data_IF_875098253025
#
_entry.id   IF_875098253025
#
_cell.length_a   1.000
_cell.length_b   1.000
_cell.length_c   1.000
_cell.angle_alpha   90.00
_cell.angle_beta   90.00
_cell.angle_gamma   90.00
#
_symmetry.space_group_name_H-M   'P 1'
#
loop_
_entity.id
_entity.type
_entity.pdbx_description
1 polymer ?
#
# COMPACT_ATOMS: atom_id res chain seq x y z
N UNK A 1 12.88 -4.28 44.83
CA UNK A 1 12.46 -3.99 43.70
C UNK A 1 12.10 -4.99 42.82
N UNK A 2 10.89 -5.44 42.38
CA UNK A 2 10.40 -6.46 40.96
C UNK A 2 10.97 -6.26 39.30
N UNK A 3 12.54 -6.39 39.21
CA UNK A 3 12.30 -6.73 38.19
C UNK A 3 12.48 -7.66 37.36
N UNK A 4 11.59 -7.53 36.00
CA UNK A 4 10.63 -8.63 35.27
C UNK A 4 12.09 -9.59 34.00
N UNK A 5 13.09 -8.02 34.71
CA UNK A 5 14.28 -8.93 33.37
C UNK A 5 13.76 -9.32 32.10
N UNK A 6 12.88 -8.37 31.25
CA UNK A 6 12.01 -9.10 30.50
C UNK A 6 12.98 -9.44 29.20
N UNK A 7 14.17 -8.23 28.76
CA UNK A 7 15.16 -8.70 27.81
C UNK A 7 15.75 -9.83 27.75
N UNK A 8 16.15 -10.72 28.63
CA UNK A 8 16.75 -12.19 28.79
C UNK A 8 15.80 -12.81 29.33
N UNK A 9 14.22 -12.74 29.52
CA UNK A 9 13.61 -13.63 29.40
C UNK A 9 12.75 -14.24 28.60
N UNK A 10 12.20 -12.90 27.46
CA UNK A 10 11.24 -13.23 26.74
C UNK A 10 12.34 -13.62 25.54
N UNK A 11 13.75 -13.58 24.70
CA UNK A 11 13.34 -14.18 24.43
C UNK A 11 14.06 -16.31 24.30
N UNK A 12 14.22 -16.62 25.51
CA UNK A 12 14.47 -17.95 26.28
C UNK A 12 12.72 -18.50 25.92
N UNK A 13 11.98 -17.37 26.57
CA UNK A 13 10.47 -18.06 26.26
C UNK A 13 10.12 -18.10 24.77
N UNK A 14 10.29 -17.12 23.86
CA UNK A 14 10.50 -17.82 22.24
C UNK A 14 10.99 -18.99 21.96
N UNK A 15 12.52 -19.16 22.41
CA UNK A 15 13.14 -20.56 22.09
C UNK A 15 12.31 -21.78 22.73
N UNK A 16 11.66 -21.65 23.92
CA UNK A 16 10.73 -22.86 24.63
C UNK A 16 9.57 -22.72 24.08
N UNK A 17 9.21 -22.20 23.50
CA UNK A 17 7.75 -21.99 22.15
C UNK A 17 8.24 -22.58 20.88
N UNK A 18 9.26 -22.38 20.26
CA UNK A 18 9.59 -22.40 18.89
C UNK A 18 10.18 -24.36 19.37
N UNK A 19 10.76 -24.30 20.27
CA UNK A 19 11.48 -26.25 21.03
C UNK A 19 10.05 -26.93 20.92
N UNK A 20 8.93 -26.26 21.51
CA UNK A 20 7.53 -26.89 21.71
C UNK A 20 7.23 -27.26 20.32
N UNK A 21 6.88 -26.50 19.66
CA UNK A 21 6.43 -25.97 18.23
C UNK A 21 4.74 -26.15 18.69
N UNK A 22 4.94 -24.37 19.56
CA UNK A 22 4.02 -24.40 20.29
C UNK A 22 2.73 -24.01 19.69
N UNK A 23 3.09 -23.38 18.69
CA UNK A 23 1.66 -23.18 17.75
C UNK A 23 1.16 -24.42 16.99
N UNK A 24 1.86 -25.25 16.49
CA UNK A 24 1.35 -26.54 15.79
C UNK A 24 0.61 -27.22 17.05
N UNK A 25 0.73 -27.16 18.26
CA UNK A 25 -0.03 -27.71 19.22
C UNK A 25 -1.41 -26.93 19.53
N UNK A 26 -1.13 -25.95 19.57
CA UNK A 26 -2.31 -25.10 19.63
C UNK A 26 -3.13 -25.53 18.30
N UNK A 27 -2.62 -25.51 16.75
CA UNK A 27 -3.79 -26.07 16.18
C UNK A 27 -4.00 -27.25 16.02
N UNK A 28 -3.60 -28.22 16.79
CA UNK A 28 -3.88 -29.61 16.88
C UNK A 28 -5.14 -29.55 18.08
N UNK A 29 -4.57 -28.80 19.34
CA UNK A 29 -6.03 -28.89 20.30
C UNK A 29 -7.29 -28.23 19.82
N UNK A 30 -7.10 -26.86 19.56
CA UNK A 30 -8.54 -26.35 18.63
C UNK A 30 -8.61 -27.00 17.15
N UNK A 31 -8.18 -28.32 16.74
CA UNK A 31 -8.73 -28.56 15.55
C UNK A 31 -10.00 -29.14 16.09
N UNK A 32 -11.53 -28.98 14.81
CA UNK A 32 -12.63 -28.97 14.37
C UNK A 32 -13.70 -28.15 15.89
N UNK A 33 -13.42 -27.28 16.47
CA UNK A 33 -13.90 -26.18 17.11
C UNK A 33 -14.20 -25.11 16.01
N UNK A 34 -15.29 -24.20 16.45
CA UNK A 34 -15.17 -23.04 15.94
C UNK A 34 -14.89 -22.15 15.56
N UNK A 35 -14.69 -21.90 14.19
CA UNK A 35 -13.59 -21.75 13.53
C UNK A 35 -13.68 -19.79 13.85
N UNK A 36 -12.62 -19.05 13.95
CA UNK A 36 -12.76 -17.34 14.15
C UNK A 36 -11.03 -17.01 13.55
N UNK A 37 -11.16 -16.40 12.21
CA UNK A 37 -10.70 -16.28 11.50
C UNK A 37 -10.12 -14.34 12.02
N UNK A 38 -9.07 -13.72 12.11
CA UNK A 38 -8.48 -12.81 11.80
C UNK A 38 -7.98 -12.55 10.55
N UNK A 39 -8.55 -12.09 9.66
CA UNK A 39 -7.55 -11.74 8.54
C UNK A 39 -7.00 -10.57 8.70
N UNK A 40 -5.62 -10.70 8.53
CA UNK A 40 -3.97 -9.75 8.42
C UNK A 40 -3.95 -8.49 7.37
N UNK A 41 -3.93 -7.51 7.73
CA UNK A 41 -3.75 -6.42 6.83
C UNK A 41 -2.63 -6.27 6.73
N UNK A 42 -2.12 -6.47 5.48
CA UNK A 42 -0.62 -7.22 5.57
C UNK A 42 0.23 -5.61 5.68
N UNK A 43 1.19 -5.78 6.53
CA UNK A 43 2.67 -4.78 6.54
C UNK A 43 3.25 -4.37 4.69
N UNK A 44 3.64 -3.22 4.87
CA UNK A 44 4.11 -3.38 3.32
C UNK A 44 5.65 -3.62 3.78
N UNK A 45 6.17 -4.39 2.67
CA UNK A 45 7.76 -5.54 2.65
C UNK A 45 8.90 -4.14 1.96
N UNK A 46 8.51 -3.01 2.79
CA UNK A 46 9.11 -1.99 2.61
C UNK A 46 10.11 -1.40 4.02
N UNK A 47 11.13 -1.89 4.04
CA UNK A 47 12.16 -1.17 5.60
C UNK A 47 11.44 -1.74 6.76
N UNK A 48 12.27 -1.03 7.78
CA UNK A 48 12.16 -1.47 9.17
C UNK A 48 11.25 -1.41 9.90
N UNK A 49 10.49 -2.50 10.81
CA UNK A 49 9.40 -1.78 11.63
C UNK A 49 9.36 -0.90 12.35
N UNK A 50 8.02 -0.31 12.44
CA UNK A 50 8.29 0.88 13.86
C UNK A 50 7.03 0.85 14.71
N UNK A 51 7.18 1.54 15.51
CA UNK A 51 6.10 1.33 17.05
C UNK A 51 4.78 1.16 16.13
N UNK A 52 3.86 1.52 15.33
CA UNK A 52 2.85 1.82 14.47
C UNK A 52 2.24 0.17 14.19
N UNK A 53 3.57 -0.71 13.46
CA UNK A 53 3.29 -2.07 12.96
C UNK A 53 3.24 -3.06 14.31
N UNK A 54 4.02 -2.34 15.46
CA UNK A 54 4.25 -3.37 16.42
C UNK A 54 2.99 -3.37 17.45
N UNK A 55 2.57 -2.19 17.28
CA UNK A 55 1.21 -2.05 18.32
C UNK A 55 0.10 -2.66 17.42
N UNK A 56 0.19 -2.46 16.14
CA UNK A 56 -0.87 -3.17 15.55
C UNK A 56 -1.16 -5.13 15.08
N UNK A 57 0.02 -5.81 15.40
CA UNK A 57 0.81 -6.63 15.15
C UNK A 57 0.24 -7.73 16.80
N UNK A 58 0.84 -6.63 17.83
CA UNK A 58 0.12 -7.22 19.18
C UNK A 58 -1.00 -7.18 19.60
N UNK A 59 -1.62 -5.79 18.96
CA UNK A 59 -3.47 -6.16 19.23
C UNK A 59 -3.75 -7.32 17.95
N UNK A 60 -3.70 -7.50 17.38
CA UNK A 60 -3.96 -8.74 16.12
C UNK A 60 -3.72 -10.16 17.34
N UNK A 61 -2.62 -10.11 18.06
CA UNK A 61 -1.80 -11.19 18.27
C UNK A 61 -2.76 -11.76 20.11
N UNK A 62 -3.11 -10.61 20.57
CA UNK A 62 -3.72 -10.29 21.66
C UNK A 62 -5.40 -11.11 21.57
N UNK A 63 -5.79 -10.85 20.03
CA UNK A 63 -6.82 -11.22 19.64
C UNK A 63 -7.06 -12.45 19.63
N UNK A 64 -6.08 -12.76 19.06
CA UNK A 64 -5.93 -14.45 18.26
C UNK A 64 -6.34 -15.59 19.74
N UNK A 65 -5.02 -14.92 20.48
CA UNK A 65 -4.73 -15.07 21.76
C UNK A 65 -5.84 -15.55 22.88
N UNK A 66 -6.61 -14.30 22.59
CA UNK A 66 -7.72 -14.58 23.37
C UNK A 66 -9.16 -15.17 23.00
N UNK A 67 -9.18 -15.41 22.06
CA UNK A 67 -10.08 -16.21 21.04
C UNK A 67 -9.77 -17.53 21.24
N UNK A 68 -8.40 -18.31 21.29
CA UNK A 68 -8.30 -19.25 20.91
C UNK A 68 -8.09 -19.59 23.04
N UNK A 69 -8.06 -19.01 23.22
CA UNK A 69 -8.35 -19.25 25.07
C UNK A 69 -9.90 -19.47 25.17
N UNK A 70 -10.27 -18.51 24.63
CA UNK A 70 -12.30 -18.96 24.53
C UNK A 70 -12.53 -20.25 23.83
N UNK A 71 -11.66 -21.37 23.85
CA UNK A 71 -12.09 -22.40 22.65
C UNK A 71 -12.33 -22.55 21.48
N UNK A 72 -11.71 -21.42 20.71
CA UNK A 72 -11.70 -21.33 19.28
C UNK A 72 -11.05 -22.02 18.76
N UNK A 73 -11.16 -22.28 17.10
CA UNK A 73 -9.99 -22.63 16.40
C UNK A 73 -9.99 -21.27 15.17
N UNK A 74 -8.42 -20.55 15.80
CA UNK A 74 -8.35 -19.14 16.13
C UNK A 74 -6.81 -19.08 15.01
N UNK A 75 -6.70 -19.61 13.82
CA UNK A 75 -5.42 -19.51 12.76
C UNK A 75 -4.69 -18.16 12.58
N UNK A 76 -3.47 -18.26 12.75
CA UNK A 76 -3.37 -16.74 12.15
C UNK A 76 -2.02 -16.95 11.32
N UNK A 77 -2.55 -16.85 10.31
CA UNK A 77 -1.34 -16.49 8.45
C UNK A 77 -1.25 -15.11 8.51
N UNK A 78 0.09 -14.61 8.97
CA UNK A 78 0.89 -13.20 8.58
C UNK A 78 0.94 -13.20 7.12
N UNK A 79 0.48 -12.05 6.72
CA UNK A 79 0.71 -11.28 5.19
C UNK A 79 1.69 -10.46 5.05
N UNK A 80 2.20 -10.08 4.08
CA UNK A 80 3.30 -8.82 3.62
C UNK A 80 2.26 -8.21 2.17
N UNK A 81 1.97 -7.32 1.90
CA UNK A 81 1.94 -5.98 0.57
C UNK A 81 3.46 -6.06 0.24
N UNK A 82 3.91 -6.40 -1.21
CA UNK A 82 5.28 -6.25 -1.50
C UNK A 82 5.08 -5.55 -3.27
N UNK A 83 3.76 -4.60 -3.47
CA UNK A 83 4.15 -4.17 -4.65
C UNK A 83 4.03 -2.49 -4.49
N UNK A 84 4.47 -2.10 -5.65
CA UNK A 84 3.94 -0.23 -5.38
C UNK A 84 5.58 -0.06 -5.38
N UNK A 85 5.42 1.62 -5.64
CA UNK A 85 6.26 2.72 -6.23
C UNK A 85 7.02 2.87 -4.76
N UNK A 86 7.01 2.85 -3.34
CA UNK A 86 7.91 2.45 -2.31
C UNK A 86 8.95 1.40 -2.75
N UNK A 87 8.91 0.73 -2.96
CA UNK A 87 9.45 -0.71 -3.77
C UNK A 87 10.23 -0.16 -4.74
N UNK A 88 9.51 0.15 -5.66
CA UNK A 88 10.21 0.30 -7.32
C UNK A 88 11.14 1.37 -7.05
N UNK A 89 10.82 2.52 -6.30
CA UNK A 89 11.76 3.51 -5.92
C UNK A 89 13.09 3.33 -5.18
N UNK A 90 13.40 2.56 -4.06
CA UNK A 90 14.04 1.66 -3.57
C UNK A 90 15.22 0.83 -4.67
N UNK A 91 14.51 0.35 -5.92
CA UNK A 91 15.06 -0.63 -6.38
C UNK A 91 15.69 0.18 -8.02
N UNK A 92 15.08 1.16 -8.15
CA UNK A 92 15.35 2.17 -9.33
C UNK A 92 16.62 3.07 -8.37
N UNK A 93 16.61 3.48 -7.34
CA UNK A 93 17.50 4.10 -7.02
C UNK A 93 19.10 3.19 -7.03
N UNK A 94 19.06 2.16 -6.87
CA UNK A 94 20.29 1.46 -7.07
C UNK A 94 20.46 0.46 -7.65
N UNK A 95 19.44 0.38 -8.72
CA UNK A 95 20.27 -0.01 -10.09
C UNK A 95 19.59 0.61 -11.75
N UNK A 96 19.04 1.60 -11.67
CA UNK A 96 18.50 2.44 -12.52
C UNK A 96 17.16 2.50 -12.76
N UNK A 97 16.71 2.77 -14.12
CA UNK A 97 15.30 3.36 -14.10
C UNK A 97 15.02 1.93 -15.18
N UNK A 98 13.89 0.95 -15.31
CA UNK A 98 13.42 0.07 -15.91
C UNK A 98 13.38 0.15 -17.55
N UNK A 99 14.02 -0.66 -18.12
CA UNK A 99 14.24 0.10 -19.86
C UNK A 99 15.25 0.96 -20.39
N UNK A 100 16.59 1.08 -18.86
CA UNK A 100 17.82 1.68 -19.37
C UNK A 100 18.73 0.58 -19.14
N UNK A 101 18.81 0.09 -18.09
CA UNK A 101 20.01 -0.56 -17.55
C UNK A 101 19.38 -1.99 -17.58
N UNK A 102 18.12 -2.26 -17.21
CA UNK A 102 17.65 -3.67 -17.08
C UNK A 102 15.92 -3.74 -17.69
N UNK A 103 15.86 -4.76 -17.82
CA UNK A 103 14.72 -4.90 -18.70
C UNK A 103 13.61 -5.06 -17.77
N UNK A 104 12.42 -4.59 -18.17
CA UNK A 104 11.30 -4.41 -16.70
C UNK A 104 11.47 -6.14 -16.34
N UNK A 105 11.55 -7.14 -17.11
CA UNK A 105 11.61 -8.41 -16.53
C UNK A 105 12.87 -8.30 -15.05
N UNK A 106 13.61 -8.25 -15.64
CA UNK A 106 14.79 -7.94 -15.04
C UNK A 106 14.49 -6.88 -13.18
N UNK A 107 13.81 -5.88 -13.67
CA UNK A 107 13.78 -4.69 -12.60
C UNK A 107 12.41 -5.50 -11.45
N UNK A 108 11.28 -6.02 -12.21
CA UNK A 108 10.30 -6.68 -11.55
C UNK A 108 11.04 -7.86 -10.43
N UNK A 109 12.38 -8.54 -10.71
CA UNK A 109 12.89 -9.68 -10.37
C UNK A 109 13.50 -8.93 -8.93
N UNK A 110 14.08 -8.33 -9.14
CA UNK A 110 14.61 -7.27 -8.15
C UNK A 110 13.83 -6.48 -7.54
N UNK A 111 12.53 -5.82 -7.78
CA UNK A 111 11.74 -5.41 -6.55
C UNK A 111 11.32 -6.60 -5.66
N UNK A 112 11.17 -7.84 -6.23
CA UNK A 112 10.47 -9.26 -5.46
C UNK A 112 11.92 -9.61 -4.59
N UNK A 113 13.04 -9.32 -5.13
CA UNK A 113 14.71 -9.84 -4.44
C UNK A 113 14.17 -8.66 -3.02
N UNK A 114 14.57 -7.79 -3.40
CA UNK A 114 14.31 -6.39 -2.36
C UNK A 114 13.06 -6.77 -1.60
N UNK A 115 11.74 -6.78 -1.62
CA UNK A 115 10.15 -7.28 -0.70
C UNK A 115 11.44 -8.69 -0.11
N UNK A 116 11.93 -9.64 -0.36
CA UNK A 116 11.69 -10.94 0.35
C UNK A 116 12.75 -10.25 1.15
N UNK A 117 13.71 -9.96 1.12
CA UNK A 117 14.74 -9.46 2.04
C UNK A 117 13.89 -8.70 3.07
N UNK A 118 12.96 -7.34 2.99
CA UNK A 118 12.28 -6.74 3.78
C UNK A 118 11.25 -8.12 5.06
N UNK A 119 10.95 -9.21 4.18
CA UNK A 119 9.97 -9.81 4.76
C UNK A 119 10.64 -10.58 6.02
N UNK A 120 12.06 -11.31 5.34
CA UNK A 120 12.63 -11.97 6.29
C UNK A 120 13.03 -10.92 7.77
N UNK A 121 13.59 -9.73 7.17
CA UNK A 121 13.80 -9.06 8.30
C UNK A 121 12.99 -8.60 8.79
N UNK A 122 11.49 -8.32 8.66
CA UNK A 122 9.79 -8.05 9.26
C UNK A 122 9.67 -8.91 10.27
N UNK A 123 9.81 -10.23 9.66
CA UNK A 123 9.01 -11.62 10.19
C UNK A 123 9.95 -11.83 11.87
N UNK A 124 11.38 -11.66 11.52
CA UNK A 124 12.03 -11.17 12.45
C UNK A 124 11.48 -10.84 13.91
N UNK A 125 11.52 -9.50 13.51
CA UNK A 125 11.25 -8.58 14.26
C UNK A 125 9.90 -8.40 14.97
N UNK A 126 9.01 -9.44 13.84
CA UNK A 126 7.57 -9.87 14.42
C UNK A 126 7.65 -11.05 15.29
N UNK A 127 8.39 -11.87 15.32
CA UNK A 127 8.42 -13.16 15.98
C UNK A 127 9.25 -12.70 17.33
N UNK A 128 10.16 -11.61 17.43
CA UNK A 128 10.93 -10.95 18.60
C UNK A 128 9.96 -10.30 19.46
N UNK A 129 8.50 -10.04 18.51
CA UNK A 129 7.10 -9.22 19.48
C UNK A 129 6.53 -10.66 20.42
N UNK A 130 6.43 -12.06 19.95
CA UNK A 130 6.07 -12.65 20.86
C UNK A 130 4.51 -12.99 19.91
N UNK A 131 4.26 -12.85 18.49
CA UNK A 131 3.36 -12.43 17.92
C UNK A 131 3.78 -14.31 17.10
N UNK A 132 2.50 -15.39 17.72
CA UNK A 132 2.45 -16.74 17.44
C UNK A 132 0.97 -16.68 15.83
N UNK A 133 1.86 -17.28 15.09
CA UNK A 133 1.18 -17.41 13.86
C UNK A 133 1.83 -18.32 12.81
N UNK A 134 1.06 -18.77 11.47
CA UNK A 134 1.95 -19.48 10.83
C UNK A 134 3.36 -19.30 9.98
N UNK A 135 4.02 -18.74 10.29
CA UNK A 135 5.37 -17.64 9.76
C UNK A 135 5.98 -18.67 8.75
N UNK A 136 5.63 -20.18 8.25
CA UNK A 136 6.50 -20.92 7.48
C UNK A 136 5.48 -20.47 6.13
N UNK A 137 3.82 -20.08 6.34
CA UNK A 137 3.30 -20.02 5.32
C UNK A 137 2.48 -19.08 5.15
N UNK A 138 3.45 -17.84 4.91
CA UNK A 138 2.27 -16.35 5.19
C UNK A 138 1.74 -16.53 3.80
N UNK A 139 1.19 -15.52 3.51
CA UNK A 139 0.95 -14.94 2.55
C UNK A 139 1.47 -13.72 1.67
N UNK A 140 1.63 -13.46 0.40
CA UNK A 140 2.72 -12.38 0.12
C UNK A 140 1.75 -12.13 -1.81
N UNK A 141 1.71 -10.61 -1.73
CA UNK A 141 0.66 -10.36 -2.84
C UNK A 141 1.59 -10.30 -3.91
N UNK A 142 3.25 -10.62 -3.74
CA UNK A 142 4.14 -11.05 -4.99
C UNK A 142 3.98 -12.32 -5.72
N UNK A 143 3.48 -13.17 -4.95
CA UNK A 143 3.08 -14.69 -4.77
C UNK A 143 2.16 -14.89 -6.62
N UNK A 144 2.34 -15.73 -7.54
CA UNK A 144 2.42 -15.88 -8.33
C UNK A 144 0.35 -16.50 -8.46
N UNK A 145 0.72 -17.22 -7.33
CA UNK A 145 -0.76 -17.79 -6.85
C UNK A 145 -1.81 -16.57 -6.76
N UNK A 146 -0.97 -15.72 -5.46
CA UNK A 146 -1.71 -14.86 -5.21
C UNK A 146 -2.04 -13.07 -6.54
N UNK A 147 -1.21 -13.25 -7.36
CA UNK A 147 -1.61 -12.30 -8.58
C UNK A 147 -2.41 -12.92 -9.37
N UNK A 148 -2.20 -14.28 -9.67
CA UNK A 148 -3.49 -14.69 -10.59
C UNK A 148 -4.94 -14.53 -9.92
N UNK A 149 -4.92 -14.82 -8.88
CA UNK A 149 -6.55 -14.25 -7.83
C UNK A 149 -6.59 -13.43 -8.30
N UNK A 150 -6.19 -12.21 -7.86
CA UNK A 150 -6.33 -10.91 -8.08
C UNK A 150 -7.19 -10.78 -9.48
N UNK A 151 -6.60 -10.84 -10.45
CA UNK A 151 -7.07 -11.02 -11.75
C UNK A 151 -8.29 -11.89 -12.11
N UNK A 152 -7.95 -12.71 -11.51
CA UNK A 152 -9.42 -13.45 -11.34
C UNK A 152 -10.75 -12.79 -10.53
N UNK A 153 -10.27 -12.24 -9.69
CA UNK A 153 -11.02 -11.18 -9.08
C UNK A 153 -11.63 -9.78 -9.88
N UNK A 154 -11.00 -9.58 -10.28
CA UNK A 154 -11.09 -8.42 -11.12
C UNK A 154 -12.23 -8.37 -12.43
N UNK A 155 -11.81 -9.80 -13.41
CA UNK A 155 -12.28 -10.27 -14.37
C UNK A 155 -13.96 -10.58 -14.34
N UNK A 156 -14.22 -11.40 -12.62
CA UNK A 156 -15.42 -10.99 -12.17
C UNK A 156 -16.26 -10.09 -12.36
N UNK A 157 -15.66 -8.99 -11.69
CA UNK A 157 -15.98 -7.40 -11.48
C UNK A 157 -16.37 -6.64 -13.12
N UNK A 158 -15.31 -7.41 -13.62
CA UNK A 158 -15.82 -6.90 -15.40
C UNK A 158 -16.95 -7.50 -15.47
N UNK A 159 -17.07 -8.96 -15.36
CA UNK A 159 -17.93 -9.94 -16.15
C UNK A 159 -19.40 -9.33 -15.55
N UNK A 160 -19.72 -8.73 -14.37
CA UNK A 160 -20.47 -8.15 -13.48
C UNK A 160 -20.93 -6.63 -13.80
N UNK A 161 -20.37 -6.35 -14.91
CA UNK A 161 -20.56 -5.08 -15.24
C UNK A 161 -19.70 -3.81 -14.76
N UNK A 162 -19.16 -3.72 -13.79
CA UNK A 162 -18.77 -3.04 -12.60
C UNK A 162 -17.59 -2.17 -13.14
N UNK A 163 -16.93 -2.41 -14.12
CA UNK A 163 -15.98 -1.75 -15.06
C UNK A 163 -16.60 -1.02 -16.13
N UNK A 164 -16.21 0.49 -15.72
CA UNK A 164 -16.63 1.88 -16.83
C UNK A 164 -15.43 2.58 -16.80
N UNK A 165 -15.06 2.34 -18.23
CA UNK A 165 -14.31 3.54 -18.88
C UNK A 165 -14.59 5.33 -18.70
N UNK A 166 -14.06 5.89 -18.52
CA UNK A 166 -14.31 7.50 -17.93
C UNK A 166 -12.70 8.45 -18.07
N UNK A 167 -12.84 9.90 -17.63
CA UNK A 167 -11.93 10.40 -17.57
C UNK A 167 -11.98 11.46 -16.14
N UNK A 168 -11.44 11.30 -15.44
CA UNK A 168 -11.07 12.08 -13.84
C UNK A 168 -9.48 12.26 -13.61
N UNK A 169 -9.46 13.82 -13.38
CA UNK A 169 -8.01 14.62 -12.98
C UNK A 169 -7.83 13.88 -11.75
N UNK A 170 -6.35 13.23 -11.88
CA UNK A 170 -5.52 12.84 -10.89
C UNK A 170 -4.27 13.59 -10.68
N UNK A 171 -3.58 13.23 -9.94
CA UNK A 171 -2.06 13.52 -9.52
C UNK A 171 -1.04 13.13 -10.22
N UNK A 172 -0.14 13.65 -10.56
CA UNK A 172 1.01 13.16 -11.05
C UNK A 172 2.24 14.06 -11.27
N UNK A 173 3.27 12.64 -10.62
CA UNK A 173 4.55 13.06 -10.37
C UNK A 173 4.97 12.85 -11.88
N UNK A 174 5.92 14.20 -11.97
CA UNK A 174 6.74 14.62 -13.15
C UNK A 174 8.29 13.79 -13.33
N UNK A 175 8.80 13.65 -12.27
CA UNK A 175 9.97 12.86 -11.76
C UNK A 175 10.10 11.12 -11.64
N UNK A 176 8.69 10.83 -11.17
CA UNK A 176 8.54 9.65 -10.96
C UNK A 176 7.94 9.29 -12.55
N UNK A 177 7.42 9.76 -13.08
CA UNK A 177 6.45 9.55 -14.48
C UNK A 177 5.19 8.75 -14.21
N UNK A 178 4.66 9.32 -12.76
CA UNK A 178 3.41 8.04 -12.31
C UNK A 178 2.60 8.82 -11.81
N UNK A 179 1.14 8.24 -12.14
CA UNK A 179 0.01 8.83 -11.19
C UNK A 179 -0.20 8.50 -9.51
N UNK A 180 -0.10 9.23 -8.67
CA UNK A 180 -0.48 9.20 -7.47
C UNK A 180 -1.63 9.01 -6.63
N UNK A 181 -1.50 8.21 -6.35
CA UNK A 181 -2.77 8.03 -4.62
C UNK A 181 -2.66 9.10 -4.23
N UNK A 182 -4.22 9.42 -3.35
CA UNK A 182 -4.31 10.45 -2.72
C UNK A 182 -3.30 10.76 -1.17
N UNK A 183 -2.77 9.61 -0.99
CA UNK A 183 -1.84 9.31 0.56
C UNK A 183 -1.09 9.76 -0.21
N UNK A 184 0.11 9.64 -1.39
CA UNK A 184 0.81 9.45 -2.07
C UNK A 184 1.63 11.08 -2.33
N UNK A 185 0.54 12.01 -2.09
CA UNK A 185 0.54 13.59 -2.48
C UNK A 185 1.04 13.87 -0.98
N UNK A 186 2.44 14.89 -1.51
CA UNK A 186 3.28 15.26 -0.59
C UNK A 186 3.45 17.26 -0.62
N UNK A 187 2.90 18.11 0.23
CA UNK A 187 2.19 19.42 -0.16
C UNK A 187 4.06 20.19 0.49
N UNK A 188 3.84 21.01 -0.30
CA UNK A 188 5.33 21.91 -0.08
C UNK A 188 5.09 23.19 -0.51
N UNK A 189 5.52 24.45 0.79
CA UNK A 189 5.29 25.13 0.38
C UNK A 189 6.84 25.92 -1.21
N UNK A 190 5.64 26.59 -2.51
CA UNK A 190 6.44 26.38 -3.40
C UNK A 190 6.14 28.23 -4.36
N UNK A 191 7.25 28.86 -4.64
CA UNK A 191 6.79 30.24 -5.52
C UNK A 191 6.46 29.29 -6.74
N UNK A 192 5.05 29.94 -7.58
CA UNK A 192 5.30 29.59 -8.88
C UNK A 192 4.94 31.33 -9.19
N UNK A 193 5.48 31.24 -10.44
CA UNK A 193 4.77 32.47 -11.56
C UNK A 193 3.41 32.33 -11.96
N UNK A 194 2.72 33.35 -11.40
CA UNK A 194 1.30 33.55 -11.64
C UNK A 194 0.73 34.68 -13.21
N UNK A 195 0.24 33.88 -14.00
CA UNK A 195 0.17 34.51 -15.25
C UNK A 195 -1.36 34.40 -15.70
N UNK A 196 -1.98 35.66 -16.54
CA UNK A 196 -3.11 35.50 -17.16
C UNK A 196 -2.95 34.63 -18.36
N UNK A 197 -3.40 33.98 -18.99
CA UNK A 197 -3.91 33.26 -20.38
C UNK A 197 -5.29 33.52 -20.91
N UNK A 198 -4.97 34.15 -22.05
CA UNK A 198 -6.33 34.98 -23.16
C UNK A 198 -6.73 33.51 -23.86
N UNK A 199 -7.84 33.06 -23.62
CA UNK A 199 -8.76 32.49 -24.82
C UNK A 199 -9.56 33.27 -25.38
N UNK A 200 -9.68 33.17 -26.93
CA UNK A 200 -10.32 33.55 -28.07
C UNK A 200 -11.43 32.34 -27.80
N UNK A 201 -12.57 33.12 -28.15
CA UNK A 201 -14.00 32.44 -28.27
C UNK A 201 -13.78 31.84 -29.59
N UNK A 202 -14.48 30.74 -29.70
CA UNK A 202 -13.93 30.00 -31.25
C UNK A 202 -15.26 30.58 -31.80
N UNK A 203 -16.53 30.71 -30.86
CA UNK A 203 -17.87 31.37 -31.71
C UNK A 203 -17.89 32.46 -30.98
N UNK A 204 -17.56 33.86 -32.25
CA UNK A 204 -17.85 35.02 -31.43
C UNK A 204 -19.27 35.95 -31.55
N UNK A 205 -20.67 34.57 -31.82
CA UNK A 205 -21.76 35.11 -31.74
C UNK A 205 -22.22 35.12 -30.36
N UNK A 206 -21.21 34.42 -29.45
CA UNK A 206 -21.67 34.52 -27.78
C UNK A 206 -21.63 35.90 -27.54
N UNK A 207 -21.03 36.50 -27.96
CA UNK A 207 -20.50 38.53 -27.66
C UNK A 207 -22.32 39.09 -27.88
N UNK A 208 -22.84 38.84 -28.96
CA UNK A 208 -24.48 39.14 -28.85
C UNK A 208 -25.59 38.80 -27.55
N UNK A 209 -24.71 38.05 -27.01
CA UNK A 209 -25.65 37.59 -25.51
C UNK A 209 -25.57 38.62 -24.50
N UNK A 210 -24.20 39.49 -24.21
CA UNK A 210 -24.15 39.60 -23.25
C UNK A 210 -24.60 41.88 -23.49
N UNK A 211 -24.83 42.42 -22.46
CA UNK A 211 -25.23 43.77 -22.15
C UNK A 211 -23.84 44.36 -22.95
N UNK A 212 -23.26 45.43 -24.02
CA UNK A 212 -22.61 45.62 -23.89
C UNK A 212 -22.84 47.43 -23.26
N UNK A 213 -21.43 47.85 -22.21
CA UNK A 213 -22.28 49.05 -22.23
C UNK A 213 -21.98 50.20 -23.28
N UNK A 214 -22.90 51.07 -23.82
CA UNK A 214 -23.02 51.98 -24.73
C UNK A 214 -21.62 52.86 -24.90
N UNK A 215 -20.78 52.67 -25.36
CA UNK A 215 -19.41 53.40 -25.95
C UNK A 215 -18.09 52.82 -26.04
N UNK A 216 -18.29 51.30 -26.07
CA UNK A 216 -17.18 50.62 -25.99
C UNK A 216 -17.11 49.71 -27.28
N UNK A 217 -17.49 50.59 -28.77
CA UNK A 217 -16.88 50.43 -29.44
C UNK A 217 -15.62 49.25 -29.88
N UNK A 218 -15.65 48.17 -29.02
CA UNK A 218 -14.34 47.14 -29.30
C UNK A 218 -14.36 46.47 -30.23
N UNK A 219 -13.63 46.82 -31.78
CA UNK A 219 -13.52 45.77 -32.98
C UNK A 219 -12.37 45.07 -32.64
N UNK A 220 -12.44 44.34 -31.83
CA UNK A 220 -11.26 43.22 -31.59
C UNK A 220 -12.08 41.74 -31.15
N UNK A 221 -11.01 40.47 -31.39
CA UNK A 221 -11.93 39.02 -30.72
C UNK A 221 -12.18 39.12 -29.50
N UNK A 222 -13.06 38.70 -29.40
CA UNK A 222 -14.01 38.58 -27.51
C UNK A 222 -12.75 36.99 -26.89
N UNK A 223 -12.40 37.60 -26.10
CA UNK A 223 -11.56 36.25 -25.07
C UNK A 223 -12.07 36.49 -23.47
N UNK A 224 -11.89 35.40 -23.13
CA UNK A 224 -11.84 35.50 -21.67
C UNK A 224 -10.57 34.94 -21.46
N UNK A 225 -10.41 35.74 -20.25
CA UNK A 225 -8.74 35.52 -19.12
C UNK A 225 -9.25 34.36 -18.15
N UNK A 226 -8.21 33.86 -17.83
CA UNK A 226 -8.16 32.75 -16.75
C UNK A 226 -6.60 32.99 -16.33
N UNK A 227 -6.67 32.96 -15.03
CA UNK A 227 -5.60 33.13 -13.87
C UNK A 227 -5.54 32.19 -13.69
N UNK A 228 -3.89 31.61 -13.84
CA UNK A 228 -3.20 30.22 -13.06
C UNK A 228 -1.77 30.23 -12.61
N UNK A 229 -1.31 29.18 -12.27
CA UNK A 229 0.14 29.24 -11.71
C UNK A 229 0.61 28.36 -12.90
#
# INVERSE_FOLDING_TARGET
AMRANLAQREPQMLANWTKADLYGQIRAAKKGKQTFILHDGPPYANGSIHIGHAVNKILKDMIVKAKTLSDFDAPYVPGWDCHGLPVELVVEKKYGKPGVKLSAAEFRQKCRDYAQTQIEAQKTDFIRLGVIGDWDNPYRTMDFAFEANIIRSLSRIIDNGHLQQGFKPVHWCTDCGSALAEAEVEYQDKISPAIDVRFRFVDESIVDKFDHPAGHGGQGPVSVVIWTT
#
